data_IF_410622626824
#
_entry.id   IF_410622626824
#
_cell.length_a   1.000
_cell.length_b   1.000
_cell.length_c   1.000
_cell.angle_alpha   90.00
_cell.angle_beta   90.00
_cell.angle_gamma   90.00
#
_symmetry.space_group_name_H-M   'P 1'
#
loop_
_entity.id
_entity.type
_entity.pdbx_description
1 polymer ?
#
# COMPACT_ATOMS: atom_id res chain seq x y z
N UNK A 1 -24.36 17.61 -19.46
CA UNK A 1 -24.00 17.29 -17.94
C UNK A 1 -22.75 18.52 -17.02
N UNK A 2 -23.01 18.90 -15.74
CA UNK A 2 -22.18 19.81 -15.37
C UNK A 2 -20.92 19.20 -15.08
N UNK A 3 -19.26 19.81 -16.05
CA UNK A 3 -18.19 19.33 -16.07
C UNK A 3 -17.06 19.13 -14.44
N UNK A 4 -17.86 19.84 -13.57
CA UNK A 4 -17.00 20.07 -12.46
C UNK A 4 -17.21 18.27 -12.04
N UNK A 5 -17.83 17.74 -12.09
CA UNK A 5 -18.34 16.58 -11.61
C UNK A 5 -17.54 15.67 -12.35
N UNK A 6 -17.41 15.41 -13.40
CA UNK A 6 -16.01 14.49 -14.33
C UNK A 6 -14.30 15.16 -14.00
N UNK A 7 -14.30 16.55 -13.77
CA UNK A 7 -12.76 16.76 -13.58
C UNK A 7 -12.73 16.00 -12.40
N UNK A 8 -13.31 16.01 -11.15
CA UNK A 8 -12.94 15.42 -9.67
C UNK A 8 -13.10 14.37 -9.90
N UNK A 9 -14.11 13.43 -10.41
CA UNK A 9 -13.85 11.74 -10.41
C UNK A 9 -12.85 11.33 -11.34
N UNK A 10 -12.38 11.86 -12.22
CA UNK A 10 -11.20 11.69 -12.78
C UNK A 10 -9.86 11.46 -12.13
N UNK A 11 -10.16 12.82 -11.46
CA UNK A 11 -8.40 12.74 -10.41
C UNK A 11 -8.69 11.67 -9.77
N UNK A 12 -9.51 11.29 -8.89
CA UNK A 12 -9.26 10.37 -8.26
C UNK A 12 -9.24 8.97 -8.38
N UNK A 13 -10.29 8.72 -9.56
CA UNK A 13 -9.40 7.72 -10.72
C UNK A 13 -8.17 7.22 -11.19
N UNK A 14 -7.55 8.25 -11.14
CA UNK A 14 -6.14 8.88 -11.17
C UNK A 14 -5.60 8.25 -10.31
N UNK A 15 -5.62 9.08 -9.12
CA UNK A 15 -4.56 9.01 -7.51
C UNK A 15 -5.00 7.39 -7.41
N UNK A 16 -6.66 6.42 -7.32
CA UNK A 16 -6.78 5.44 -7.34
C UNK A 16 -5.50 4.24 -7.86
N UNK A 17 -5.66 4.82 -8.89
CA UNK A 17 -4.96 4.01 -9.81
C UNK A 17 -3.68 3.84 -9.62
N UNK A 18 -2.80 5.10 -9.20
CA UNK A 18 -1.42 5.61 -8.62
C UNK A 18 -1.09 4.77 -7.70
N UNK A 19 -2.22 4.58 -6.35
CA UNK A 19 -1.86 4.41 -4.94
C UNK A 19 -2.17 2.39 -5.54
N UNK A 20 -2.65 1.95 -6.08
CA UNK A 20 -2.89 0.49 -6.36
C UNK A 20 -1.58 0.03 -6.80
N UNK A 21 -0.36 0.93 -7.32
CA UNK A 21 0.73 0.25 -7.88
C UNK A 21 1.57 0.62 -7.00
N UNK A 22 1.89 1.91 -6.15
CA UNK A 22 2.48 2.56 -5.13
C UNK A 22 2.78 1.68 -3.99
N UNK A 23 1.39 1.36 -3.32
CA UNK A 23 1.02 0.70 -2.20
C UNK A 23 2.06 -0.45 -2.39
N UNK A 24 2.19 -1.48 -3.28
CA UNK A 24 2.90 -2.94 -3.18
C UNK A 24 4.12 -2.57 -3.59
N UNK A 25 4.30 -1.88 -4.23
CA UNK A 25 5.84 -1.40 -4.49
C UNK A 25 6.29 -0.98 -3.43
N UNK A 26 6.01 -0.14 -2.70
CA UNK A 26 6.55 0.71 -1.66
C UNK A 26 6.68 -0.46 0.08
N UNK A 27 5.49 -1.24 0.07
CA UNK A 27 5.25 -2.42 0.84
C UNK A 27 6.62 -3.78 0.61
N UNK A 28 6.58 -4.39 -0.81
CA UNK A 28 7.58 -4.80 -1.01
C UNK A 28 9.22 -4.75 -0.81
N UNK A 29 9.76 -3.06 -1.15
CA UNK A 29 11.01 -2.51 -1.07
C UNK A 29 11.43 -2.58 0.28
N UNK A 30 10.21 -2.19 1.50
CA UNK A 30 10.38 -2.38 2.88
C UNK A 30 10.56 -3.79 3.27
N UNK A 31 9.71 -4.81 2.73
CA UNK A 31 9.84 -6.04 3.25
C UNK A 31 10.90 -6.80 2.58
N UNK A 32 12.01 -6.54 1.74
CA UNK A 32 12.96 -6.42 0.84
C UNK A 32 14.02 -6.18 1.92
N UNK A 33 13.67 -4.96 2.19
CA UNK A 33 14.28 -4.31 2.88
C UNK A 33 14.88 -5.08 4.43
N UNK A 34 13.96 -5.16 5.27
CA UNK A 34 14.05 -6.01 6.68
C UNK A 34 14.49 -7.04 6.14
N UNK A 35 14.03 -8.02 5.42
CA UNK A 35 14.54 -8.96 5.03
C UNK A 35 15.80 -9.52 4.64
N UNK A 36 16.76 -8.49 3.86
CA UNK A 36 18.12 -8.28 4.09
C UNK A 36 18.82 -8.03 5.03
N UNK A 37 18.22 -7.08 5.93
CA UNK A 37 19.12 -7.01 7.37
C UNK A 37 18.71 -8.11 8.15
N UNK A 38 17.87 -8.80 8.01
CA UNK A 38 17.46 -9.81 9.27
C UNK A 38 18.46 -10.99 8.37
N UNK A 39 19.03 -11.35 7.11
CA UNK A 39 19.65 -12.22 6.56
C UNK A 39 21.65 -12.10 7.30
N UNK A 40 21.68 -11.05 7.98
CA UNK A 40 23.14 -10.48 7.85
C UNK A 40 22.84 -10.50 9.67
N UNK A 41 21.86 -10.55 10.21
CA UNK A 41 22.09 -10.35 11.71
C UNK A 41 21.67 -11.79 12.48
N UNK A 42 23.07 -12.19 13.56
CA UNK A 42 22.40 -13.68 14.17
C UNK A 42 21.80 -13.58 15.35
N UNK A 43 21.64 -12.18 15.89
CA UNK A 43 20.53 -11.42 17.03
C UNK A 43 19.69 -11.98 17.25
N UNK A 44 18.94 -12.74 17.74
CA UNK A 44 17.45 -13.06 17.31
C UNK A 44 16.48 -11.79 17.88
N UNK A 45 17.03 -11.48 19.18
CA UNK A 45 15.84 -10.33 19.67
C UNK A 45 15.84 -9.10 18.48
N UNK A 46 16.66 -9.00 18.01
CA UNK A 46 16.85 -8.02 16.43
C UNK A 46 15.94 -8.35 15.51
N UNK A 47 16.26 -10.11 15.08
CA UNK A 47 15.10 -11.22 14.56
C UNK A 47 14.02 -10.52 14.25
N UNK A 48 13.67 -11.08 15.47
CA UNK A 48 11.77 -10.86 16.15
C UNK A 48 11.28 -9.44 15.96
N UNK A 49 11.78 -8.39 16.16
CA UNK A 49 11.78 -7.23 15.97
C UNK A 49 11.54 -7.19 14.35
N UNK A 50 12.40 -6.83 13.22
CA UNK A 50 12.11 -7.19 12.25
C UNK A 50 11.20 -8.07 11.65
N UNK A 51 10.51 -9.46 12.10
CA UNK A 51 9.59 -10.34 11.65
C UNK A 51 8.19 -9.34 11.76
N UNK A 52 8.23 -8.60 13.92
CA UNK A 52 6.77 -8.17 13.84
C UNK A 52 7.04 -6.49 12.71
N UNK A 53 7.80 -5.72 12.25
CA UNK A 53 7.77 -4.62 11.56
C UNK A 53 7.22 -4.99 10.07
N UNK A 54 7.71 -6.11 9.78
CA UNK A 54 6.97 -6.94 8.15
C UNK A 54 6.07 -7.48 8.65
N UNK A 55 6.01 -7.95 9.25
CA UNK A 55 3.89 -8.59 9.51
C UNK A 55 3.08 -6.98 9.45
N UNK A 56 3.61 -5.97 10.05
CA UNK A 56 2.63 -4.52 10.45
C UNK A 56 2.59 -3.99 8.86
N UNK A 57 4.03 -4.37 7.90
CA UNK A 57 3.97 -3.02 6.52
C UNK A 57 3.12 -4.42 5.71
N UNK A 58 2.84 -6.12 6.01
CA UNK A 58 2.48 -6.03 4.89
C UNK A 58 0.43 -6.11 5.76
N UNK A 59 0.15 -5.85 6.85
CA UNK A 59 -1.21 -5.33 7.45
C UNK A 59 -1.35 -3.98 6.59
N UNK A 60 -0.47 -3.25 6.83
CA UNK A 60 -1.17 -1.87 6.30
C UNK A 60 -0.78 -1.42 4.94
N UNK A 61 -0.45 -2.54 4.27
CA UNK A 61 -0.25 -3.03 2.93
C UNK A 61 -1.87 -3.45 2.12
N UNK A 62 -2.13 -3.98 2.95
CA UNK A 62 -3.42 -5.12 2.76
C UNK A 62 -4.62 -3.98 3.29
N UNK A 63 -4.63 -3.26 4.41
CA UNK A 63 -5.66 -2.04 4.81
C UNK A 63 -5.83 -1.19 3.38
N UNK A 64 -4.40 -0.38 3.20
CA UNK A 64 -4.11 0.11 1.98
C UNK A 64 -4.51 -0.12 0.77
N UNK A 65 -4.33 -0.87 0.43
CA UNK A 65 -5.12 -1.45 -1.04
C UNK A 65 -6.97 -1.75 -0.81
N UNK A 66 -6.88 -2.41 0.74
CA UNK A 66 -8.80 -2.66 0.48
C UNK A 66 -9.25 -1.11 0.41
N UNK A 67 -8.72 -0.43 1.25
CA UNK A 67 -9.41 1.29 1.21
C UNK A 67 -9.28 2.03 0.04
N UNK A 68 -8.57 2.15 -0.97
CA UNK A 68 -8.19 2.28 -2.22
C UNK A 68 -8.95 1.30 -2.96
N UNK A 69 -9.05 -0.15 -3.08
CA UNK A 69 -10.40 -0.72 -3.47
C UNK A 69 -12.05 0.03 -3.02
N UNK A 70 -12.13 -0.17 -1.73
CA UNK A 70 -13.21 0.64 -2.01
C UNK A 70 -13.69 2.02 -2.78
N UNK A 71 -12.50 2.71 -1.93
CA UNK A 71 -12.88 4.61 -3.47
C UNK A 71 -13.19 4.02 -4.45
N UNK A 72 -12.87 2.79 -5.31
CA UNK A 72 -12.25 3.24 -6.73
C UNK A 72 -14.03 2.46 -6.68
N UNK A 73 -14.23 1.17 -6.68
CA UNK A 73 -15.67 0.83 -6.39
C UNK A 73 -17.02 1.76 -6.68
N UNK A 74 -16.72 2.84 -5.50
CA UNK A 74 -17.45 4.07 -5.30
C UNK A 74 -17.98 4.64 -6.63
N UNK A 75 -16.52 5.14 -6.42
CA UNK A 75 -16.62 5.90 -7.84
C UNK A 75 -17.01 5.41 -9.41
N UNK A 76 -16.44 4.06 -9.56
CA UNK A 76 -17.43 3.56 -10.28
C UNK A 76 -19.30 3.97 -11.24
N UNK A 77 -19.74 4.33 -9.80
CA UNK A 77 -21.52 4.96 -10.06
C UNK A 77 -21.29 6.29 -10.46
N UNK A 78 -20.41 6.87 -10.81
CA UNK A 78 -20.28 8.28 -11.02
C UNK A 78 -19.25 8.68 -12.38
#
# INVERSE_FOLDING_TARGET
MPDIISGTVSLFQAITTWLLILIPICAGATLTYFALQKSMCDDQSIIADKNKKMKNVLISAIIGMGSVGIVTLILSFY
#
